data_IF_428450002924
#
_entry.id   IF_428450002924
#
_cell.length_a   1.000
_cell.length_b   1.000
_cell.length_c   1.000
_cell.angle_alpha   90.00
_cell.angle_beta   90.00
_cell.angle_gamma   90.00
#
_symmetry.space_group_name_H-M   'P 1'
#
loop_
_entity.id
_entity.type
_entity.pdbx_description
1 polymer ?
#
# COMPACT_ATOMS: atom_id res chain seq x y z
N UNK A 1 12.34 8.99 -54.08
CA UNK A 1 12.13 9.78 -52.44
C UNK A 1 10.90 9.73 -51.76
N UNK A 2 10.25 9.06 -51.13
CA UNK A 2 9.14 9.16 -50.27
C UNK A 2 8.67 7.95 -49.43
N UNK A 3 10.34 7.00 -48.44
CA UNK A 3 9.87 5.95 -47.76
C UNK A 3 10.17 6.46 -46.19
N UNK A 4 10.36 8.31 -46.33
CA UNK A 4 11.20 8.61 -45.30
C UNK A 4 10.09 9.08 -43.90
N UNK A 5 8.82 9.14 -44.49
CA UNK A 5 7.77 9.58 -43.30
C UNK A 5 6.94 8.82 -42.47
N UNK A 6 7.06 7.66 -42.36
CA UNK A 6 6.83 6.78 -41.80
C UNK A 6 6.86 6.25 -40.24
N UNK A 7 8.18 6.40 -40.02
CA UNK A 7 9.30 5.81 -38.90
C UNK A 7 8.65 6.79 -37.81
N UNK A 8 8.52 8.01 -38.09
CA UNK A 8 8.06 9.09 -37.14
C UNK A 8 7.04 9.08 -35.92
N UNK A 9 5.96 8.07 -36.88
CA UNK A 9 4.38 8.20 -36.19
C UNK A 9 4.34 6.99 -35.07
N UNK A 10 5.12 6.07 -35.10
CA UNK A 10 5.26 4.88 -34.44
C UNK A 10 5.44 5.34 -32.89
N UNK A 11 6.53 5.98 -32.95
CA UNK A 11 7.42 6.42 -31.61
C UNK A 11 5.99 7.22 -30.33
N UNK A 12 5.41 8.02 -30.83
CA UNK A 12 3.90 8.46 -30.06
C UNK A 12 3.09 8.09 -28.94
N UNK A 13 3.11 6.79 -29.35
CA UNK A 13 1.96 5.71 -28.88
C UNK A 13 2.36 4.62 -27.58
N UNK A 14 3.19 4.71 -27.44
CA UNK A 14 4.21 4.15 -25.92
C UNK A 14 4.40 4.84 -24.70
N UNK A 15 3.64 6.16 -24.74
CA UNK A 15 3.66 6.95 -23.48
C UNK A 15 2.87 6.79 -22.40
N UNK A 16 1.26 5.93 -23.00
CA UNK A 16 0.25 6.56 -22.33
C UNK A 16 -0.54 5.27 -21.04
N UNK A 17 0.47 4.37 -20.44
CA UNK A 17 0.00 3.52 -19.82
C UNK A 17 0.93 3.69 -18.74
N UNK A 18 0.84 4.96 -18.08
CA UNK A 18 1.49 5.53 -16.34
C UNK A 18 -0.27 4.75 -15.82
N UNK A 19 -0.01 3.86 -14.79
CA UNK A 19 -1.31 3.99 -14.08
C UNK A 19 -1.49 5.24 -13.90
N UNK A 20 -2.99 6.17 -13.52
CA UNK A 20 -3.24 7.32 -13.42
C UNK A 20 -3.02 6.75 -11.94
N UNK A 21 -1.84 7.35 -11.00
CA UNK A 21 -2.19 7.04 -9.71
C UNK A 21 -3.02 8.49 -9.27
N UNK A 22 -4.40 7.74 -8.67
CA UNK A 22 -5.35 8.01 -8.24
C UNK A 22 -5.37 9.53 -7.14
N UNK A 23 -4.96 10.64 -7.79
CA UNK A 23 -4.59 12.02 -7.28
C UNK A 23 -5.71 12.14 -6.33
N UNK A 24 -6.51 11.79 -6.41
CA UNK A 24 -7.67 12.26 -5.36
C UNK A 24 -7.50 12.53 -3.90
N UNK A 25 -6.46 11.11 -3.49
CA UNK A 25 -6.20 10.59 -2.08
C UNK A 25 -5.23 11.54 -1.90
N UNK A 26 -4.06 12.07 -2.47
CA UNK A 26 -3.20 12.62 -2.22
C UNK A 26 -3.30 13.37 -1.79
N UNK A 27 -2.45 14.08 -0.53
CA UNK A 27 -2.77 15.12 0.31
C UNK A 27 -3.97 15.78 1.24
N UNK A 28 -4.81 14.34 1.28
CA UNK A 28 -5.94 14.25 2.13
C UNK A 28 -5.39 14.38 3.18
N UNK A 29 -6.19 15.32 4.19
CA UNK A 29 -6.07 14.80 5.47
C UNK A 29 -6.88 14.58 6.19
N UNK A 30 -6.75 13.90 7.06
CA UNK A 30 -7.66 13.11 8.31
C UNK A 30 -6.94 12.85 9.89
N UNK A 31 -7.90 12.96 10.67
CA UNK A 31 -7.61 12.33 11.88
C UNK A 31 -7.67 10.90 11.88
N UNK A 32 -6.63 10.50 13.18
CA UNK A 32 -6.41 8.92 13.45
C UNK A 32 -8.09 8.40 13.62
N UNK A 33 -8.41 7.27 12.90
CA UNK A 33 -9.77 6.73 12.86
C UNK A 33 -9.68 5.46 13.60
N UNK A 34 -11.09 4.42 14.23
CA UNK A 34 -11.00 3.29 14.50
C UNK A 34 -11.43 2.28 13.27
N UNK A 35 -10.83 1.25 13.00
CA UNK A 35 -11.02 0.38 12.19
C UNK A 35 -12.69 -0.01 12.10
N UNK A 36 -13.17 0.06 10.62
CA UNK A 36 -14.32 0.23 10.16
C UNK A 36 -15.26 1.77 10.23
N UNK A 37 -14.39 2.83 10.55
CA UNK A 37 -14.91 4.19 10.67
C UNK A 37 -14.86 4.44 8.91
N UNK A 38 -16.01 5.37 8.63
CA UNK A 38 -15.94 5.85 7.18
C UNK A 38 -15.85 7.08 7.37
N UNK A 39 -14.81 7.51 6.30
CA UNK A 39 -14.14 8.75 6.21
C UNK A 39 -14.83 10.19 5.44
N UNK A 40 -14.63 11.55 5.39
CA UNK A 40 -15.83 11.86 5.18
C UNK A 40 -15.46 11.92 3.46
N UNK A 41 -14.39 11.75 2.19
CA UNK A 41 -14.57 11.54 1.40
C UNK A 41 -15.12 9.64 0.68
N UNK A 42 -15.90 9.28 1.72
CA UNK A 42 -16.36 7.82 1.82
C UNK A 42 -15.71 6.81 1.70
N UNK A 43 -13.85 6.69 2.45
CA UNK A 43 -13.15 5.45 2.51
C UNK A 43 -13.37 5.06 3.47
N UNK A 44 -13.51 3.73 3.60
CA UNK A 44 -13.32 3.08 4.96
C UNK A 44 -12.41 2.17 5.58
N UNK A 45 -11.91 2.62 6.72
CA UNK A 45 -11.06 2.25 7.58
C UNK A 45 -10.85 0.74 7.47
N UNK A 46 -9.74 0.01 6.94
CA UNK A 46 -9.89 -1.51 7.38
C UNK A 46 -8.51 -1.60 8.00
N UNK A 47 -7.81 -0.45 8.88
CA UNK A 47 -6.46 -1.11 9.63
C UNK A 47 -5.40 -0.87 8.72
N UNK A 48 -4.33 -0.24 10.15
CA UNK A 48 -3.13 -0.17 9.61
C UNK A 48 -1.89 -0.31 10.35
N UNK A 49 -0.52 0.14 10.18
CA UNK A 49 0.20 0.17 11.31
C UNK A 49 1.22 1.42 11.07
N UNK A 50 1.82 1.84 11.64
CA UNK A 50 3.49 2.53 12.12
C UNK A 50 4.09 1.74 11.64
N UNK A 51 5.11 2.17 10.40
CA UNK A 51 6.21 1.80 9.97
C UNK A 51 7.72 2.07 11.11
N UNK A 52 8.93 2.13 10.59
CA UNK A 52 10.14 2.07 11.30
C UNK A 52 10.45 3.26 11.81
N UNK A 53 9.62 3.93 11.18
CA UNK A 53 9.75 5.69 11.41
C UNK A 53 8.58 5.80 11.90
N UNK A 54 8.03 6.02 13.09
CA UNK A 54 7.00 6.27 13.69
C UNK A 54 5.77 7.65 13.45
N UNK A 55 6.71 7.95 12.58
CA UNK A 55 5.88 9.14 11.91
C UNK A 55 5.34 9.19 10.97
N UNK A 56 5.49 8.15 10.07
CA UNK A 56 5.26 7.10 8.96
C UNK A 56 3.77 5.85 9.47
N UNK A 57 2.77 5.78 8.66
CA UNK A 57 2.50 4.17 8.51
C UNK A 57 1.59 4.31 7.15
N UNK A 58 0.94 2.90 7.63
CA UNK A 58 0.38 2.65 6.31
C UNK A 58 -0.94 2.16 6.43
N UNK A 59 -1.79 2.24 6.28
CA UNK A 59 -3.13 1.73 6.20
C UNK A 59 -3.79 1.31 5.23
N UNK A 60 -4.80 0.63 5.61
CA UNK A 60 -5.65 0.15 4.37
C UNK A 60 -7.16 1.02 4.58
N UNK A 61 -7.85 0.86 2.66
CA UNK A 61 -9.17 1.87 2.57
C UNK A 61 -9.97 0.75 1.76
N UNK A 62 -10.85 0.86 1.95
CA UNK A 62 -12.13 0.42 0.52
C UNK A 62 -12.89 1.53 0.42
N UNK A 63 -12.99 1.64 -0.63
CA UNK A 63 -14.37 2.60 -1.30
C UNK A 63 -14.91 2.01 -2.62
N UNK A 64 -16.26 1.67 -2.41
CA UNK A 64 -17.12 0.89 -3.06
C UNK A 64 -16.35 -0.43 -3.07
N UNK A 65 -16.10 -0.99 -4.57
CA UNK A 65 -15.47 -2.33 -4.57
C UNK A 65 -13.89 -2.40 -4.87
N UNK A 66 -13.26 -1.07 -4.75
CA UNK A 66 -11.82 -0.54 -4.13
C UNK A 66 -11.15 -1.06 -3.51
N UNK A 67 -10.07 -1.43 -3.29
CA UNK A 67 -9.36 -1.47 -1.73
C UNK A 67 -8.27 -0.38 -2.34
N UNK A 68 -7.75 0.10 -1.30
CA UNK A 68 -6.30 1.12 -1.32
C UNK A 68 -5.33 0.77 0.19
N UNK A 69 -4.10 1.14 -0.24
CA UNK A 69 -3.09 0.89 0.57
C UNK A 69 -2.40 2.81 0.50
N UNK A 70 -2.83 3.74 1.97
CA UNK A 70 -2.11 4.73 1.84
C UNK A 70 -0.91 4.71 3.05
N UNK A 71 0.30 5.36 2.07
CA UNK A 71 0.95 5.95 3.00
C UNK A 71 0.75 7.39 3.44
N UNK A 72 0.88 7.38 4.70
CA UNK A 72 0.71 8.45 5.53
C UNK A 72 1.57 9.31 6.34
N UNK A 73 1.73 10.47 6.66
CA UNK A 73 2.33 10.71 7.25
C UNK A 73 1.67 11.79 8.62
N UNK A 74 2.29 11.59 10.23
CA UNK A 74 1.86 12.48 10.86
C UNK A 74 2.42 14.13 10.80
N UNK A 75 1.31 14.56 11.01
CA UNK A 75 1.52 16.14 10.92
C UNK A 75 1.42 17.02 11.84
N UNK A 76 0.88 15.94 13.18
CA UNK A 76 0.60 16.50 14.39
C UNK A 76 -0.13 15.64 15.09
N UNK A 77 -0.46 16.48 16.32
CA UNK A 77 -1.44 15.18 17.50
C UNK A 77 -2.11 16.12 17.98
N UNK A 78 -3.55 15.80 18.54
CA UNK A 78 -4.18 16.46 19.24
C UNK A 78 -3.94 16.51 20.42
N UNK A 79 -4.34 17.63 21.63
CA UNK A 79 -4.40 17.14 23.38
C UNK A 79 -4.39 15.87 23.86
N UNK A 80 -5.27 14.59 23.18
CA UNK A 80 -5.65 13.20 23.53
C UNK A 80 -4.85 12.04 22.87
N UNK A 81 -3.90 12.99 22.18
CA UNK A 81 -2.39 12.15 21.16
C UNK A 81 -3.20 11.46 20.32
N UNK A 82 -4.07 11.56 19.27
CA UNK A 82 -4.55 11.19 18.32
C UNK A 82 -3.93 11.89 17.42
N UNK A 83 -3.28 11.36 16.38
CA UNK A 83 -2.28 11.77 15.39
C UNK A 83 -3.41 12.87 13.92
N UNK A 84 -2.89 13.84 13.55
CA UNK A 84 -3.39 13.90 12.22
C UNK A 84 -2.22 13.71 11.26
N UNK A 85 -3.45 13.00 10.07
CA UNK A 85 -2.14 12.55 9.13
C UNK A 85 -2.29 13.20 8.21
N UNK A 86 -1.44 13.00 6.99
CA UNK A 86 -1.77 13.58 5.57
C UNK A 86 -1.63 12.16 4.48
N UNK A 87 -2.10 11.94 3.64
CA UNK A 87 -1.57 11.20 2.47
C UNK A 87 -0.80 11.36 1.62
N UNK A 88 0.66 10.77 1.35
CA UNK A 88 1.44 10.54 0.59
C UNK A 88 1.14 10.12 -0.46
N UNK A 89 1.19 9.16 -0.51
CA UNK A 89 0.94 8.12 -1.84
C UNK A 89 0.21 7.28 -1.49
N UNK A 90 -0.67 6.69 -2.31
CA UNK A 90 -1.90 5.82 -2.94
C UNK A 90 -1.57 4.56 -3.62
N UNK A 91 -1.99 3.27 -3.41
CA UNK A 91 -2.24 2.28 -4.46
C UNK A 91 -3.14 1.94 -4.45
N UNK A 92 -3.90 1.35 -5.41
CA UNK A 92 -5.18 1.10 -5.52
C UNK A 92 -5.02 -0.81 -6.01
N UNK A 93 -6.05 -1.27 -5.67
CA UNK A 93 -6.38 -2.54 -6.26
C UNK A 93 -7.84 -3.16 -6.26
N UNK A 94 -8.13 -4.11 -7.09
CA UNK A 94 -9.56 -4.38 -7.37
C UNK A 94 -9.85 -5.29 -6.04
N UNK A 95 -11.48 -5.68 -6.10
CA UNK A 95 -11.49 -6.50 -5.05
C UNK A 95 -10.80 -7.69 -4.70
N UNK A 96 -10.61 -7.86 -3.41
CA UNK A 96 -9.39 -9.05 -3.16
C UNK A 96 -9.94 -9.65 -2.90
N UNK A 97 -9.38 -11.18 -3.29
CA UNK A 97 -10.04 -12.39 -2.89
C UNK A 97 -10.36 -12.85 -1.68
N UNK A 98 -11.17 -13.43 -1.28
CA UNK A 98 -11.95 -14.15 0.13
C UNK A 98 -10.13 -14.58 0.55
N UNK A 99 -9.36 -15.03 0.45
CA UNK A 99 -8.12 -15.39 1.25
C UNK A 99 -6.63 -14.99 0.72
N UNK A 100 -7.38 -13.82 -0.07
CA UNK A 100 -5.93 -12.55 -0.20
C UNK A 100 -6.50 -11.74 1.28
N UNK A 101 -5.56 -11.20 1.62
CA UNK A 101 -4.49 -9.92 2.81
C UNK A 101 -3.39 -9.38 2.36
N UNK A 102 -3.46 -8.21 3.26
CA UNK A 102 -2.37 -7.38 3.57
C UNK A 102 -1.54 -7.93 4.91
N UNK A 103 0.02 -7.79 4.62
CA UNK A 103 0.37 -8.30 6.08
C UNK A 103 0.84 -6.96 5.90
N UNK A 104 1.31 -7.16 7.52
CA UNK A 104 2.41 -5.68 8.01
C UNK A 104 2.60 -6.03 9.11
N UNK A 105 3.81 -5.21 9.20
CA UNK A 105 4.41 -5.37 10.69
C UNK A 105 3.99 -5.45 11.63
N UNK A 106 2.68 -4.37 12.11
CA UNK A 106 2.04 -5.21 13.78
C UNK A 106 0.82 -6.66 13.47
N UNK A 107 0.89 -7.41 11.96
CA UNK A 107 -0.56 -8.31 12.04
C UNK A 107 0.43 -9.20 11.58
N UNK A 108 1.73 -9.42 11.38
CA UNK A 108 2.44 -10.55 11.04
C UNK A 108 4.08 -10.23 10.78
N UNK A 109 4.53 -10.99 11.29
CA UNK A 109 6.36 -10.82 11.19
C UNK A 109 6.33 -10.91 9.30
N UNK A 110 6.75 -10.41 8.52
CA UNK A 110 7.34 -10.59 7.44
C UNK A 110 9.15 -10.26 7.56
N UNK A 111 10.06 -11.25 6.88
CA UNK A 111 11.45 -11.54 6.70
C UNK A 111 11.29 -11.22 5.74
N UNK A 112 13.02 -10.66 4.97
CA UNK A 112 13.44 -10.27 3.93
C UNK A 112 15.20 -10.84 3.97
N UNK A 113 14.93 -12.11 3.48
CA UNK A 113 16.50 -13.01 3.59
C UNK A 113 16.71 -12.82 5.13
N UNK A 114 15.58 -13.51 5.96
CA UNK A 114 15.66 -14.19 7.25
C UNK A 114 15.73 -12.66 7.95
N UNK A 115 15.58 -11.55 7.78
CA UNK A 115 15.49 -10.31 8.63
C UNK A 115 14.15 -9.34 8.27
N UNK A 116 13.66 -8.79 9.75
CA UNK A 116 12.63 -8.44 10.18
C UNK A 116 12.73 -7.10 8.98
N UNK A 117 11.65 -6.43 8.57
CA UNK A 117 11.32 -5.14 7.71
C UNK A 117 10.22 -4.81 7.74
N UNK A 118 10.11 -3.68 8.98
CA UNK A 118 9.19 -2.92 9.17
C UNK A 118 8.38 -1.96 8.37
N UNK A 119 8.65 -1.86 6.89
CA UNK A 119 8.54 -1.03 5.81
C UNK A 119 8.21 -1.67 5.20
N UNK A 120 8.23 -3.22 4.88
CA UNK A 120 7.47 -4.04 4.02
C UNK A 120 6.10 -4.05 4.23
N UNK A 121 4.74 -4.12 2.99
CA UNK A 121 4.07 -4.46 2.72
C UNK A 121 3.81 -5.17 1.88
N UNK A 122 2.99 -6.81 2.13
CA UNK A 122 2.76 -7.76 1.18
C UNK A 122 1.31 -8.25 1.18
N UNK A 123 1.06 -8.55 -0.24
CA UNK A 123 0.23 -8.79 -0.87
C UNK A 123 0.09 -10.28 -0.66
N UNK A 124 -0.66 -11.12 0.56
CA UNK A 124 -0.44 -12.79 0.15
C UNK A 124 -2.05 -13.11 0.38
N UNK A 125 -1.32 -14.67 -0.04
CA UNK A 125 -2.87 -15.84 -0.03
C UNK A 125 -2.72 -16.76 0.86
N UNK A 126 -3.83 -16.88 1.60
CA UNK A 126 -3.13 -18.08 2.60
C UNK A 126 -3.48 -18.96 2.24
N UNK A 127 -2.90 -19.68 2.76
CA UNK A 127 -3.31 -21.59 2.41
C UNK A 127 -3.76 -22.04 3.76
N UNK A 128 -4.98 -22.32 3.35
CA UNK A 128 -5.79 -22.52 4.70
C UNK A 128 -5.13 -24.21 5.54
N UNK A 129 -5.20 -25.21 4.56
CA UNK A 129 -4.64 -26.42 4.57
C UNK A 129 -2.89 -26.60 5.32
N UNK A 130 -1.94 -25.75 4.67
CA UNK A 130 -0.34 -25.10 5.37
C UNK A 130 -0.18 -24.43 6.12
N UNK A 131 -1.31 -23.70 6.60
CA UNK A 131 -1.33 -22.31 7.86
C UNK A 131 -0.30 -21.62 6.99
N UNK A 132 0.18 -21.44 5.68
CA UNK A 132 1.69 -20.43 5.42
C UNK A 132 1.00 -19.72 4.35
N UNK A 133 1.46 -18.76 3.92
CA UNK A 133 1.37 -17.41 2.65
C UNK A 133 2.39 -17.63 1.78
N UNK A 134 1.40 -17.66 0.44
CA UNK A 134 2.09 -17.15 -0.49
C UNK A 134 2.15 -15.87 -0.70
N UNK A 135 2.98 -15.42 -1.31
CA UNK A 135 3.76 -14.32 -1.55
C UNK A 135 3.04 -13.56 -2.60
N UNK A 136 2.08 -12.50 -3.14
CA UNK A 136 1.69 -12.19 -4.42
C UNK A 136 2.76 -11.02 -5.09
N UNK A 137 2.41 -10.20 -4.44
CA UNK A 137 3.27 -8.83 -4.82
C UNK A 137 3.74 -8.47 -3.19
N UNK A 138 4.85 -7.46 -3.23
CA UNK A 138 5.50 -6.85 -2.46
C UNK A 138 5.90 -5.49 -2.45
N UNK A 139 5.97 -4.54 -1.70
CA UNK A 139 5.96 -3.19 -1.40
C UNK A 139 6.93 -2.85 -0.49
N UNK A 140 7.64 -1.74 -0.90
CA UNK A 140 8.41 -1.08 0.55
C UNK A 140 7.93 0.31 0.69
N UNK A 141 8.14 1.07 1.91
CA UNK A 141 7.49 2.41 2.03
C UNK A 141 8.72 2.99 1.85
N UNK A 142 8.95 4.09 0.70
CA UNK A 142 10.61 4.41 0.70
C UNK A 142 10.28 5.79 1.53
N UNK A 143 10.56 5.69 2.67
CA UNK A 143 10.59 7.28 3.28
C UNK A 143 10.68 8.62 3.03
N UNK A 144 12.04 8.10 2.55
CA UNK A 144 12.95 9.69 1.96
C UNK A 144 12.28 9.93 0.47
N UNK A 145 11.78 8.93 -0.30
CA UNK A 145 10.38 9.28 -1.55
C UNK A 145 8.94 9.94 -1.00
N UNK A 146 8.72 9.66 -0.08
CA UNK A 146 7.19 9.01 0.26
C UNK A 146 6.48 8.74 -0.61
N UNK A 147 6.53 7.39 -1.03
CA UNK A 147 6.61 6.28 -1.87
C UNK A 147 6.47 5.17 -1.44
N UNK A 148 5.12 4.25 -1.92
CA UNK A 148 5.09 2.68 -1.84
C UNK A 148 5.58 2.28 -3.34
N UNK A 149 6.92 1.83 -3.67
CA UNK A 149 7.62 1.33 -4.10
C UNK A 149 7.31 -0.26 -4.53
N UNK A 150 7.22 -0.47 -5.24
CA UNK A 150 7.26 -2.31 -5.78
C UNK A 150 9.03 -3.10 -5.31
N UNK A 151 8.86 -3.84 -4.72
CA UNK A 151 9.91 -4.93 -4.35
C UNK A 151 10.06 -6.07 -5.30
N UNK A 152 10.90 -7.15 -5.33
CA UNK A 152 10.74 -8.56 -5.36
C UNK A 152 10.36 -8.96 -4.68
N UNK A 153 9.28 -10.22 -4.16
CA UNK A 153 9.01 -11.15 -3.58
C UNK A 153 9.90 -12.26 -3.62
N UNK A 154 10.85 -12.40 -3.80
CA UNK A 154 11.94 -13.47 -3.98
C UNK A 154 12.68 -13.07 -2.28
N UNK A 155 12.93 -14.40 -1.82
CA UNK A 155 13.15 -13.70 -0.22
C UNK A 155 12.18 -13.67 0.47
N UNK A 156 11.43 -13.19 0.58
CA UNK A 156 9.95 -12.65 1.49
C UNK A 156 9.26 -13.85 2.01
N UNK A 157 9.03 -14.15 3.58
CA UNK A 157 8.63 -15.12 4.47
C UNK A 157 7.80 -14.57 5.31
N UNK A 158 6.20 -14.90 5.05
CA UNK A 158 5.40 -14.03 6.39
C UNK A 158 4.85 -15.32 7.08
N UNK A 159 4.63 -15.04 8.34
CA UNK A 159 4.39 -15.73 8.83
C UNK A 159 2.71 -15.40 10.28
N UNK A 160 1.75 -15.86 10.10
CA UNK A 160 0.34 -15.28 10.96
C UNK A 160 1.19 -15.78 12.25
N UNK A 161 1.22 -14.57 13.11
CA UNK A 161 1.31 -14.97 14.32
C UNK A 161 0.31 -15.41 14.96
N UNK A 162 0.86 -16.25 15.87
CA UNK A 162 0.06 -17.32 16.55
C UNK A 162 -0.56 -16.59 17.27
N UNK A 163 -1.98 -16.32 17.39
CA UNK A 163 -2.84 -16.04 18.60
C UNK A 163 -3.23 -17.22 20.05
#
# INVERSE_FOLDING_TARGET
>A
MRFRLFLLLTFLVLAWNVPAQKKEFIGFKHKGVVVGEILPNGAKDLGGGLLSKENYGVSRFSKGKKHYLWLEKITGRDTSGVPDWIVKDVLEFDTLKKNQEFLFSYSSTCTITGQENLDTIVLAELSPKKKTYKILKAWKANIKKEKLEKISTKGIQCRAEKS
#
